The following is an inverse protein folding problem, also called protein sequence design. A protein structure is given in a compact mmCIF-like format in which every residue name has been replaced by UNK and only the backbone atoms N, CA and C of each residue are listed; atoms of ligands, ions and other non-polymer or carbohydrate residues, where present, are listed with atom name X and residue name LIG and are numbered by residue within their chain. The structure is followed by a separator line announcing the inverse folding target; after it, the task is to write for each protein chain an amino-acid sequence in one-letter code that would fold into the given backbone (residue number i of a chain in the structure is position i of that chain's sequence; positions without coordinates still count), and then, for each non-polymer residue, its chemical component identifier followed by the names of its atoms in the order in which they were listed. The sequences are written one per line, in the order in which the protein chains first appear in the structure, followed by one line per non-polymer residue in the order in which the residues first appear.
data_IF_168037223038
#
_entry.id   IF_168037223038
#
_cell.length_a   1.000
_cell.length_b   1.000
_cell.length_c   1.000
_cell.angle_alpha   90.00
_cell.angle_beta   90.00
_cell.angle_gamma   90.00
#
_symmetry.space_group_name_H-M   'P 1'
#
loop_
_entity.id
_entity.type
_entity.pdbx_description
1 polymer ?
#
# COMPACT_ATOMS: atom_id res chain seq x y z
N UNK A 1 -2.53 -19.17 13.65
CA UNK A 1 -2.97 -18.22 12.73
C UNK A 1 -3.59 -16.96 13.12
N UNK A 2 -4.86 -16.84 13.68
CA UNK A 2 -5.01 -15.74 14.07
C UNK A 2 -4.39 -14.55 15.05
N UNK A 3 -3.38 -15.01 15.85
CA UNK A 3 -2.31 -14.60 16.47
C UNK A 3 -1.15 -14.36 15.50
N UNK A 4 -0.72 -15.01 14.61
CA UNK A 4 0.28 -14.33 13.38
C UNK A 4 -0.39 -13.41 12.47
N UNK A 5 -1.64 -13.43 11.94
CA UNK A 5 -2.01 -12.46 11.73
C UNK A 5 -1.98 -10.84 12.59
N UNK A 6 -2.67 -11.02 13.87
CA UNK A 6 -2.58 -9.84 14.68
C UNK A 6 -0.96 -8.95 14.45
N UNK A 7 0.16 -10.36 14.58
CA UNK A 7 2.05 -9.28 14.68
C UNK A 7 1.88 -8.95 13.60
N UNK A 8 1.29 -9.72 11.96
CA UNK A 8 1.39 -8.99 10.94
C UNK A 8 0.46 -7.25 10.51
N UNK A 9 -0.71 -7.60 11.51
CA UNK A 9 -1.21 -6.53 11.01
C UNK A 9 -0.43 -4.96 12.32
N UNK A 10 0.28 -5.61 13.56
CA UNK A 10 0.93 -4.54 14.24
C UNK A 10 2.27 -4.50 13.20
N UNK A 11 3.00 -5.31 12.64
CA UNK A 11 4.31 -4.94 11.76
C UNK A 11 3.62 -4.41 10.56
N UNK A 12 2.34 -4.33 9.58
CA UNK A 12 1.86 -3.73 9.00
C UNK A 12 1.93 -1.97 9.49
N UNK A 13 1.52 -1.80 10.53
CA UNK A 13 1.10 -0.40 11.30
C UNK A 13 2.10 0.06 11.37
N UNK A 14 3.43 -0.49 12.11
CA UNK A 14 4.87 0.25 11.97
C UNK A 14 5.36 0.62 10.70
N UNK A 15 5.45 -0.26 9.63
CA UNK A 15 5.57 0.05 8.61
C UNK A 15 5.09 1.57 7.58
N UNK A 16 3.86 1.26 8.11
CA UNK A 16 3.08 2.71 7.38
C UNK A 16 3.69 3.84 8.12
N UNK A 17 4.08 3.88 9.54
CA UNK A 17 4.50 4.96 10.36
C UNK A 17 5.64 5.11 9.59
N UNK A 18 6.93 4.16 9.29
CA UNK A 18 8.17 4.32 8.95
C UNK A 18 7.93 5.21 7.46
N UNK A 19 7.24 4.71 6.46
CA UNK A 19 7.12 4.61 5.22
C UNK A 19 6.00 5.92 5.11
N UNK A 20 5.63 6.75 6.02
CA UNK A 20 4.64 7.63 6.11
C UNK A 20 6.07 8.98 6.70
N UNK A 21 6.83 8.24 7.72
CA UNK A 21 7.82 9.81 7.82
C UNK A 21 8.84 9.69 7.03
N UNK A 22 9.34 9.05 6.90
CA UNK A 22 10.36 8.58 5.00
C UNK A 22 9.17 9.34 4.10
N UNK A 23 8.72 9.46 3.65
CA UNK A 23 8.14 9.69 1.94
C UNK A 23 7.17 10.77 2.59
N UNK A 24 6.69 11.00 3.44
CA UNK A 24 5.46 11.59 3.58
C UNK A 24 4.40 11.26 4.26
N UNK A 25 3.14 11.81 4.74
CA UNK A 25 1.84 10.44 4.96
C UNK A 25 0.93 10.20 3.57
N UNK A 26 1.07 11.22 2.87
CA UNK A 26 0.37 11.07 1.43
C UNK A 26 1.27 10.92 0.09
N UNK A 27 0.86 10.19 -0.42
CA UNK A 27 0.78 9.99 -2.02
C UNK A 27 0.35 11.11 -2.90
N UNK A 28 0.69 11.67 -4.01
CA UNK A 28 0.58 12.63 -4.72
C UNK A 28 -0.40 12.06 -5.62
N UNK A 29 -0.73 10.72 -5.50
CA UNK A 29 -1.94 10.79 -6.63
C UNK A 29 -1.94 8.97 -6.61
N UNK A 30 -3.43 8.76 -7.22
CA UNK A 30 -3.82 7.07 -7.47
C UNK A 30 -2.54 6.27 -8.03
N UNK A 31 -1.76 7.40 -9.29
CA UNK A 31 -0.69 6.74 -9.74
C UNK A 31 0.45 6.44 -9.20
N UNK A 32 0.88 7.59 -8.35
CA UNK A 32 1.79 7.27 -7.17
C UNK A 32 1.92 5.85 -6.25
N UNK A 33 0.62 6.25 -6.12
CA UNK A 33 0.03 5.10 -5.12
C UNK A 33 0.12 3.56 -5.58
N UNK A 34 0.16 3.65 -6.88
CA UNK A 34 -0.11 2.36 -7.58
C UNK A 34 1.36 2.10 -7.93
N UNK A 35 2.00 2.94 -8.39
CA UNK A 35 3.26 2.61 -8.68
C UNK A 35 4.12 2.34 -7.19
N UNK A 36 3.69 3.09 -6.10
CA UNK A 36 4.65 2.22 -4.99
C UNK A 36 4.20 1.24 -4.70
N UNK A 37 2.85 0.26 -4.76
CA UNK A 37 2.21 -0.94 -4.50
C UNK A 37 2.62 -1.86 -5.48
N UNK A 38 3.13 -1.69 -6.50
CA UNK A 38 2.98 -2.34 -7.48
C UNK A 38 5.66 -2.55 -7.15
N UNK A 39 5.32 -1.77 -7.00
CA UNK A 39 7.03 -1.82 -6.71
C UNK A 39 7.09 -3.04 -5.27
N UNK A 40 6.39 -2.93 -4.08
CA UNK A 40 6.42 -3.60 -3.21
C UNK A 40 6.05 -5.17 -3.65
N UNK A 41 5.11 -4.88 -4.82
CA UNK A 41 4.34 -6.46 -4.80
C UNK A 41 5.59 -7.06 -5.60
N UNK A 42 5.94 -6.78 -6.68
CA UNK A 42 7.10 -7.07 -7.14
C UNK A 42 8.55 -7.98 -6.82
N UNK A 43 8.89 -6.73 -5.74
CA UNK A 43 10.15 -7.59 -4.35
C UNK A 43 9.88 -8.69 -4.11
N UNK A 44 8.28 -8.35 -3.29
CA UNK A 44 8.07 -10.01 -2.91
C UNK A 44 7.85 -10.91 -3.60
N UNK A 45 7.38 -10.92 -4.82
CA UNK A 45 7.60 -11.94 -6.02
C UNK A 45 8.61 -12.60 -6.42
N UNK A 46 9.90 -11.56 -6.56
CA UNK A 46 10.87 -11.74 -6.79
C UNK A 46 11.71 -12.61 -5.34
N UNK A 47 11.69 -12.15 -4.05
CA UNK A 47 11.75 -13.11 -3.47
C UNK A 47 11.41 -14.54 -3.87
N UNK A 48 9.81 -14.40 -3.38
CA UNK A 48 9.20 -15.89 -3.96
C UNK A 48 9.92 -17.02 -5.06
N UNK A 49 10.19 -16.35 -6.48
CA UNK A 49 11.22 -17.00 -7.60
C UNK A 49 12.44 -17.45 -6.78
N UNK A 50 13.08 -16.16 -5.85
CA UNK A 50 14.09 -17.19 -5.25
C UNK A 50 13.88 -18.05 -4.08
N UNK A 51 13.13 -18.20 -3.69
CA UNK A 51 12.90 -19.42 -2.63
C UNK A 51 12.37 -20.60 -3.47
N UNK A 52 11.38 -20.88 -4.84
CA UNK A 52 10.78 -21.63 -5.08
C UNK A 52 12.49 -22.36 -6.01
N UNK A 53 13.83 -21.52 -6.26
CA UNK A 53 14.83 -21.69 -6.77
C UNK A 53 15.67 -22.64 -6.24
N UNK A 54 15.63 -22.21 -4.72
CA UNK A 54 16.30 -22.29 -3.55
C UNK A 54 15.48 -23.90 -3.28
N UNK A 55 14.48 -23.77 -3.29
CA UNK A 55 13.22 -25.14 -2.93
C UNK A 55 13.70 -26.24 -3.94
N UNK A 56 13.77 -26.21 -4.78
CA UNK A 56 14.53 -26.78 -6.42
C UNK A 56 15.68 -27.43 -5.70
N UNK A 57 16.70 -26.72 -5.85
CA UNK A 57 18.14 -27.16 -5.04
C UNK A 57 18.18 -28.23 -3.87
N UNK A 58 17.10 -27.73 -2.81
CA UNK A 58 17.12 -28.56 -1.71
C UNK A 58 16.47 -29.71 -1.96
N UNK A 59 15.68 -30.06 -3.11
CA UNK A 59 15.02 -31.06 -3.43
C UNK A 59 16.27 -31.82 -4.48
N UNK A 60 16.65 -31.45 -4.93
CA UNK A 60 17.68 -32.32 -5.20
C UNK A 60 18.98 -32.47 -4.74
N UNK A 61 19.25 -31.86 -3.54
CA UNK A 61 20.64 -32.40 -2.52
C UNK A 61 19.77 -33.20 -1.64
N UNK A 62 18.31 -33.47 -1.56
CA UNK A 62 17.61 -34.76 -0.98
C UNK A 62 18.21 -36.00 -1.40
N UNK A 63 17.58 -36.01 -2.82
CA UNK A 63 17.79 -37.01 -4.11
C UNK A 63 19.10 -37.58 -3.99
N UNK A 64 19.90 -37.12 -3.57
CA UNK A 64 21.78 -37.29 -3.78
C UNK A 64 21.96 -37.27 -2.29
N UNK A 65 21.51 -37.92 -1.25
CA UNK A 65 21.39 -37.62 0.10
C UNK A 65 22.89 -36.72 0.38
N UNK A 66 22.85 -35.78 -0.28
CA UNK A 66 23.70 -34.30 0.10
C UNK A 66 23.26 -33.14 0.40
N UNK A 67 22.20 -33.11 1.15
CA UNK A 67 21.89 -31.65 1.69
C UNK A 67 23.28 -30.77 2.10
N UNK A 68 22.94 -29.68 1.28
CA UNK A 68 23.71 -28.50 2.35
C UNK A 68 22.58 -27.57 2.84
N UNK A 69 22.91 -27.42 4.02
CA UNK A 69 22.15 -26.10 5.01
C UNK A 69 22.28 -25.13 4.87
N UNK A 70 23.26 -24.35 3.73
CA UNK A 70 23.36 -23.07 3.75
C UNK A 70 22.24 -22.73 2.74
N UNK A 71 21.22 -23.86 1.80
CA UNK A 71 20.32 -23.65 0.94
C UNK A 71 19.03 -23.32 2.27
N UNK A 72 19.31 -24.20 3.11
CA UNK A 72 18.14 -24.05 4.11
C UNK A 72 18.17 -22.37 4.84
N UNK A 73 18.87 -21.91 4.80
CA UNK A 73 19.01 -20.45 5.88
C UNK A 73 18.78 -19.92 4.40
N UNK A 74 19.50 -19.77 3.41
CA UNK A 74 18.87 -18.96 1.92
C UNK A 74 17.21 -18.98 1.87
N UNK A 75 16.83 -20.19 2.17
CA UNK A 75 15.53 -20.13 1.81
C UNK A 75 14.68 -19.28 2.89
N UNK A 76 15.32 -19.51 4.47
CA UNK A 76 14.81 -18.61 5.76
C UNK A 76 15.02 -17.40 5.02
N UNK A 77 16.00 -16.81 4.76
CA UNK A 77 15.87 -15.46 4.45
C UNK A 77 14.72 -15.17 3.54
N UNK A 78 14.65 -15.60 2.28
CA UNK A 78 14.29 -15.27 1.02
C UNK A 78 12.53 -15.71 1.69
N UNK A 79 12.27 -16.59 2.42
CA UNK A 79 10.65 -16.45 2.82
C UNK A 79 10.15 -15.29 3.53
N UNK A 80 11.37 -15.19 4.87
CA UNK A 80 11.20 -13.99 5.85
C UNK A 80 11.23 -12.34 4.43
N UNK A 81 12.23 -12.50 4.15
CA UNK A 81 12.44 -10.94 2.49
C UNK A 81 10.66 -10.90 2.19
N UNK A 82 10.19 -12.19 1.71
CA UNK A 82 8.84 -12.10 0.95
C UNK A 82 8.11 -11.65 2.09
N UNK A 83 7.79 -12.16 2.85
CA UNK A 83 6.73 -11.58 3.68
C UNK A 83 7.09 -10.33 4.06
N UNK A 84 8.01 -9.85 4.61
CA UNK A 84 8.44 -8.11 4.99
C UNK A 84 7.76 -7.26 3.59
N UNK A 85 8.15 -7.79 2.34
CA UNK A 85 7.18 -7.20 1.24
C UNK A 85 6.22 -7.12 0.91
N UNK A 86 5.89 -8.21 1.52
CA UNK A 86 3.96 -7.99 1.17
C UNK A 86 3.45 -6.97 2.73
N UNK A 87 4.02 -7.32 3.29
CA UNK A 87 3.64 -6.31 4.82
C UNK A 87 3.51 -4.80 4.56
N UNK A 88 4.99 -4.93 3.83
CA UNK A 88 5.15 -3.01 3.23
C UNK A 88 3.85 -2.48 2.06
N UNK A 89 3.62 -3.57 1.15
CA UNK A 89 2.54 -3.51 -0.08
C UNK A 89 1.27 -3.23 0.74
N UNK A 90 1.20 -4.66 1.72
CA UNK A 90 -0.51 -4.06 2.48
C UNK A 90 -0.24 -2.54 3.04
N UNK A 91 0.55 -1.83 3.45
CA UNK A 91 1.07 -0.90 4.63
C UNK A 91 0.84 0.34 3.25
N UNK A 92 1.40 -0.03 1.76
CA UNK A 92 1.10 1.23 1.31
C UNK A 92 -0.02 0.94 0.45
N UNK A 93 -1.10 -0.08 0.47
CA UNK A 93 -2.38 -0.01 0.72
C UNK A 93 -3.58 0.50 1.22
N UNK A 94 -3.03 0.51 2.63
CA UNK A 94 -3.72 1.55 3.79
C UNK A 94 -3.33 2.60 3.71
N UNK A 95 -1.72 3.13 2.93
CA UNK A 95 -1.29 4.84 2.88
C UNK A 95 -2.52 5.35 1.78
N UNK A 96 -2.30 4.43 0.77
CA UNK A 96 -2.82 4.92 -0.34
C UNK A 96 -5.08 5.58 0.22
N UNK A 97 -5.50 4.52 0.41
CA UNK A 97 -6.79 4.24 0.99
C UNK A 97 -6.76 5.49 2.38
N UNK A 98 -6.05 5.58 3.17
CA UNK A 98 -6.13 6.94 3.75
C UNK A 98 -6.13 8.32 3.33
N UNK A 99 -5.77 8.23 2.38
CA UNK A 99 -5.11 9.47 1.43
C UNK A 99 -6.13 10.38 0.38
N UNK A 100 -6.84 8.78 -0.09
CA UNK A 100 -8.09 9.04 -0.54
C UNK A 100 -9.12 9.45 0.24
N UNK A 101 -9.25 9.13 1.41
CA UNK A 101 -10.70 9.01 2.44
C UNK A 101 -9.68 10.72 2.61
N UNK A 102 -8.97 11.58 2.71
CA UNK A 102 -8.63 12.37 2.92
C UNK A 102 -8.62 13.95 2.36
N UNK A 103 -9.10 13.43 0.76
CA UNK A 103 -8.35 14.32 -0.21
C UNK A 103 -9.81 14.99 -0.70
N UNK A 104 -11.16 13.95 -0.60
CA UNK A 104 -12.57 14.32 -0.64
C UNK A 104 -13.19 15.53 -0.02
N UNK A 105 -12.59 15.30 1.20
CA UNK A 105 -12.76 16.57 2.17
C UNK A 105 -12.07 17.74 1.67
N UNK A 106 -10.56 17.57 1.73
CA UNK A 106 -10.07 19.10 1.11
C UNK A 106 -10.59 19.66 -0.01
N UNK A 107 -11.06 18.90 -1.28
CA UNK A 107 -11.53 19.51 -2.53
C UNK A 107 -12.57 19.74 -2.19
N UNK A 108 -13.64 19.08 -0.92
CA UNK A 108 -15.07 20.05 -0.84
C UNK A 108 -14.86 21.24 0.26
N UNK A 109 -13.64 21.21 0.96
CA UNK A 109 -13.70 22.79 1.25
C UNK A 109 -12.53 23.46 0.45
N UNK A 110 -12.23 23.31 -0.50
CA UNK A 110 -11.83 24.24 -1.55
C UNK A 110 -12.80 24.91 -2.35
N UNK A 111 -14.10 24.00 -3.13
CA UNK A 111 -15.15 23.87 -3.48
C UNK A 111 -15.57 24.75 -2.44
N UNK A 112 -16.16 24.62 -1.89
CA UNK A 112 -17.08 25.43 -0.40
C UNK A 112 -16.51 27.07 -0.77
N UNK A 113 -15.11 27.55 -0.66
CA UNK A 113 -14.85 28.28 -0.29
C UNK A 113 -14.66 29.39 -1.60
N UNK A 114 -14.44 28.97 -2.88
CA UNK A 114 -14.97 29.27 -3.97
C UNK A 114 -16.09 29.53 -4.59
N UNK A 115 -17.34 28.48 -3.82
CA UNK A 115 -18.83 28.84 -4.31
C UNK A 115 -19.33 29.83 -3.22
N UNK A 116 -18.78 30.22 -2.23
CA UNK A 116 -18.99 31.52 -1.33
C UNK A 116 -18.49 32.85 -1.90
N UNK A 117 -17.55 32.63 -2.70
CA UNK A 117 -17.13 33.92 -3.47
C UNK A 117 -18.07 34.76 -4.30
N UNK A 118 -18.51 36.00 -3.65
CA UNK A 118 -19.94 36.34 -4.24
C UNK A 118 -18.96 37.44 -5.35
N UNK A 119 -17.84 37.12 -5.66
CA UNK A 119 -17.64 37.85 -6.96
C UNK A 119 -17.67 37.05 -8.76
N UNK A 120 -18.43 35.62 -8.23
CA UNK A 120 -18.82 34.35 -8.80
C UNK A 120 -19.69 34.62 -9.97
N UNK A 121 -20.50 34.69 -10.99
CA UNK A 121 -21.33 34.89 -11.39
C UNK A 121 -22.13 33.51 -10.49
N UNK A 122 -23.83 34.00 -10.76
CA UNK A 122 -24.61 32.51 -9.88
C UNK A 122 -24.34 31.28 -10.05
N UNK A 123 -24.62 31.09 -11.97
CA UNK A 123 -24.87 29.77 -12.21
C UNK A 123 -23.16 29.18 -11.95
N UNK A 124 -22.36 30.15 -11.98
CA UNK A 124 -21.07 29.06 -11.38
C UNK A 124 -20.78 28.21 -10.36
N UNK A 125 -21.24 29.09 -9.31
CA UNK A 125 -21.37 28.70 -7.89
C UNK A 125 -22.34 27.79 -7.59
N UNK A 126 -23.59 27.80 -8.66
CA UNK A 126 -24.25 26.58 -8.44
C UNK A 126 -23.79 25.06 -9.14
N UNK A 127 -23.17 25.24 -10.35
CA UNK A 127 -22.39 24.12 -10.52
C UNK A 127 -21.51 23.54 -9.73
N UNK A 128 -20.67 24.48 -9.15
CA UNK A 128 -19.72 24.06 -7.91
C UNK A 128 -20.38 23.64 -6.33
N UNK A 129 -21.75 23.99 -6.05
CA UNK A 129 -22.48 23.29 -4.84
C UNK A 129 -23.27 21.97 -5.29
N UNK A 130 -23.75 21.84 -6.88
CA UNK A 130 -24.04 20.20 -7.26
C UNK A 130 -22.46 19.63 -7.06
N UNK A 131 -21.51 19.73 -7.56
CA UNK A 131 -20.39 19.08 -7.31
C UNK A 131 -19.63 18.74 -6.01
N UNK A 132 -20.02 19.38 -4.94
CA UNK A 132 -20.09 19.77 -3.52
C UNK A 132 -20.91 18.45 -2.91
N UNK A 133 -22.25 18.28 -3.56
CA UNK A 133 -22.92 17.69 -2.77
C UNK A 133 -22.71 16.07 -3.35
N UNK A 134 -22.25 15.99 -4.58
CA UNK A 134 -21.67 14.38 -5.35
C UNK A 134 -20.37 13.95 -4.52
N UNK A 135 -19.87 14.81 -4.70
CA UNK A 135 -18.49 14.18 -3.88
C UNK A 135 -18.49 13.84 -2.14
N UNK A 136 -19.04 14.66 -1.78
CA UNK A 136 -19.58 14.72 -0.19
C UNK A 136 -20.13 12.84 -0.32
N UNK A 137 -21.27 12.83 -1.27
CA UNK A 137 -22.59 11.67 -1.16
C UNK A 137 -21.46 10.55 -1.51
N UNK A 138 -19.87 10.15 -2.62
CA UNK A 138 -19.19 9.07 -2.72
C UNK A 138 -18.32 8.85 -1.41
N UNK A 139 -18.18 10.52 -0.24
CA UNK A 139 -17.02 9.81 0.44
C UNK A 139 -17.76 9.07 1.70
N UNK A 140 -19.01 8.99 1.69
CA UNK A 140 -19.70 8.56 2.74
C UNK A 140 -20.28 7.14 3.11
N UNK A 141 -20.08 6.35 1.57
CA UNK A 141 -20.41 5.60 1.15
C UNK A 141 -18.98 4.01 1.19
#
# INVERSE_FOLDING_TARGET
MKELLQSIIETENAELERASAKFGRCNNSHHESYAVILEERQEAEDMAVEFDKLFSDFWDGVKRNGVNLEILRAMETAAQRAAAEWVQAAAMCRKATRCDSNRAPEIAAGIRRVSENNSLPYGDRQILREAMSYITQRSGS
#
